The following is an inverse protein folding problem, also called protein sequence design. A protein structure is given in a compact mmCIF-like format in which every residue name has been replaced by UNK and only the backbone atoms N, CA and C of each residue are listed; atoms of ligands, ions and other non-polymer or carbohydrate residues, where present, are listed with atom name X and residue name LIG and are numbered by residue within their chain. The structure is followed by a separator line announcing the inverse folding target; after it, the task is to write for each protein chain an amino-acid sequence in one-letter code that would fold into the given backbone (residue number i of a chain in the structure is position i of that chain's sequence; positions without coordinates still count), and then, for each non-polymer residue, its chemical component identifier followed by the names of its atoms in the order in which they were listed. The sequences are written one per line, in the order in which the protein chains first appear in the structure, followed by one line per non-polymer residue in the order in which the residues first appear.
data_IF_553754598577
#
_entry.id   IF_553754598577
#
_cell.length_a   1.000
_cell.length_b   1.000
_cell.length_c   1.000
_cell.angle_alpha   90.00
_cell.angle_beta   90.00
_cell.angle_gamma   90.00
#
_symmetry.space_group_name_H-M   'P 1'
#
loop_
_entity.id
_entity.type
_entity.pdbx_description
1 polymer ?
#
# COMPACT_ATOMS: atom_id res chain seq x y z
N UNK A 1 -2.90 -0.13 -18.18
CA UNK A 1 -1.17 0.40 -18.07
C UNK A 1 -0.66 1.05 -16.67
N UNK A 2 -1.80 2.36 -16.37
CA UNK A 2 -1.43 3.39 -15.36
C UNK A 2 -1.39 2.03 -13.77
N UNK A 3 -2.69 1.78 -13.87
CA UNK A 3 -2.18 0.80 -12.51
C UNK A 3 -0.82 -0.12 -12.07
N UNK A 4 -0.74 -0.59 -13.59
CA UNK A 4 0.52 -1.47 -13.27
C UNK A 4 2.00 -0.68 -13.07
N UNK A 5 2.15 0.32 -13.69
CA UNK A 5 2.91 1.39 -13.54
C UNK A 5 3.13 2.27 -11.73
N UNK A 6 1.77 2.24 -11.67
CA UNK A 6 1.43 2.41 -9.77
C UNK A 6 1.87 1.46 -8.83
N UNK A 7 1.77 0.22 -9.29
CA UNK A 7 2.35 -0.86 -8.65
C UNK A 7 3.53 -1.05 -8.61
N UNK A 8 4.65 -0.94 -9.81
CA UNK A 8 5.95 -0.43 -9.93
C UNK A 8 6.47 0.65 -8.82
N UNK A 9 5.77 2.01 -8.59
CA UNK A 9 6.15 2.99 -7.84
C UNK A 9 6.09 2.82 -6.52
N UNK A 10 4.97 2.16 -6.33
CA UNK A 10 5.03 1.33 -4.65
C UNK A 10 6.06 0.48 -4.56
N UNK A 11 6.54 -0.57 -5.07
CA UNK A 11 7.67 -1.48 -4.68
C UNK A 11 8.69 -0.94 -5.02
N UNK A 12 8.63 -0.08 -5.77
CA UNK A 12 10.10 0.85 -5.69
C UNK A 12 9.98 1.59 -4.48
N UNK A 13 9.10 2.05 -3.95
CA UNK A 13 9.21 2.90 -2.35
C UNK A 13 9.60 1.56 -1.28
N UNK A 14 8.63 0.82 -1.45
CA UNK A 14 9.03 -0.13 -0.19
C UNK A 14 10.66 -0.39 -0.73
N UNK A 15 11.36 -0.72 -1.61
CA UNK A 15 12.46 -1.16 -1.52
C UNK A 15 13.11 -0.29 -1.39
N UNK A 16 13.39 0.72 -1.65
CA UNK A 16 13.96 2.42 -1.00
C UNK A 16 13.82 2.25 -0.25
N UNK A 17 12.88 1.69 1.04
CA UNK A 17 12.95 1.69 2.46
C UNK A 17 13.54 0.78 2.90
N UNK A 18 13.99 -0.23 2.23
CA UNK A 18 14.73 -1.45 2.80
C UNK A 18 15.87 -2.01 1.86
N UNK A 19 16.27 -0.97 1.38
CA UNK A 19 17.64 -1.09 0.61
C UNK A 19 19.15 -1.26 1.58
N UNK A 20 18.63 -0.98 2.90
CA UNK A 20 20.01 -0.10 3.78
C UNK A 20 19.40 -1.24 5.22
N UNK A 21 18.09 -2.31 4.96
CA UNK A 21 17.80 -2.70 5.99
C UNK A 21 18.57 -4.04 6.18
N UNK A 22 18.57 -5.20 7.52
CA UNK A 22 19.44 -6.43 7.34
C UNK A 22 18.70 -7.39 6.59
N UNK A 23 19.46 -8.75 6.12
CA UNK A 23 19.07 -9.57 4.98
C UNK A 23 17.48 -10.26 5.87
N UNK A 24 17.85 -10.70 7.12
CA UNK A 24 16.63 -11.00 7.90
C UNK A 24 15.02 -10.70 7.58
N UNK A 25 15.19 -8.54 7.57
CA UNK A 25 13.64 -8.20 7.33
C UNK A 25 13.75 -7.97 6.02
N UNK A 26 14.66 -7.29 5.53
CA UNK A 26 14.69 -7.35 3.65
C UNK A 26 13.72 -7.99 3.17
N UNK A 27 14.47 -9.62 2.87
CA UNK A 27 14.09 -10.36 1.87
C UNK A 27 12.23 -10.83 2.34
N UNK A 28 11.94 -10.78 3.52
CA UNK A 28 10.91 -11.26 4.02
C UNK A 28 9.99 -10.51 3.40
N UNK A 29 9.97 -8.92 3.70
CA UNK A 29 8.87 -7.93 3.47
C UNK A 29 9.06 -7.53 2.17
N UNK A 30 10.17 -7.82 1.43
CA UNK A 30 9.98 -7.87 -0.59
C UNK A 30 9.29 -9.30 -0.54
N UNK A 31 9.37 -10.65 -0.50
CA UNK A 31 9.05 -11.69 -0.85
C UNK A 31 7.07 -11.44 -0.15
N UNK A 32 6.59 -10.82 0.75
CA UNK A 32 5.47 -10.09 1.18
C UNK A 32 4.64 -9.15 0.36
N UNK A 33 5.64 -8.31 0.05
CA UNK A 33 4.77 -7.19 -0.99
C UNK A 33 4.89 -7.56 -2.38
N UNK A 34 5.89 -8.28 -2.79
CA UNK A 34 5.80 -8.70 -4.44
C UNK A 34 4.46 -9.93 -4.48
N UNK A 35 4.49 -10.94 -3.28
CA UNK A 35 3.47 -11.81 -3.37
C UNK A 35 2.16 -11.03 -3.22
N UNK A 36 1.86 -10.12 -2.32
CA UNK A 36 0.86 -9.60 -2.27
C UNK A 36 0.49 -8.71 -3.56
N UNK A 37 1.13 -7.97 -4.25
CA UNK A 37 1.29 -7.44 -5.45
C UNK A 37 0.71 -8.31 -6.44
N UNK A 38 0.88 -9.24 -7.12
CA UNK A 38 0.43 -10.46 -7.80
C UNK A 38 -0.72 -10.54 -7.52
N UNK A 39 -0.80 -11.44 -6.43
CA UNK A 39 -2.50 -11.27 -5.82
C UNK A 39 -3.38 -10.57 -6.29
N UNK A 40 -3.08 -9.29 -5.92
CA UNK A 40 -3.85 -8.02 -6.19
C UNK A 40 -4.22 -8.20 -7.61
N UNK A 41 -2.99 -8.16 -8.36
CA UNK A 41 -3.42 -7.88 -10.17
C UNK A 41 -4.06 -8.86 -10.38
N UNK A 42 -3.68 -10.41 -10.05
CA UNK A 42 -4.36 -11.30 -10.00
C UNK A 42 -6.04 -11.17 -10.15
N UNK A 43 -6.18 -10.39 -8.96
CA UNK A 43 -8.02 -10.18 -8.91
C UNK A 43 -8.30 -9.42 -9.55
N UNK A 44 -7.80 -8.42 -9.44
CA UNK A 44 -8.04 -7.39 -10.40
C UNK A 44 -8.59 -7.25 -11.31
N UNK A 45 -7.69 -8.42 -12.43
CA UNK A 45 -8.08 -8.68 -13.85
C UNK A 45 -9.37 -9.82 -13.79
N UNK A 46 -9.34 -10.65 -12.86
CA UNK A 46 -10.17 -11.78 -12.75
C UNK A 46 -11.96 -11.02 -12.67
N UNK A 47 -11.69 -10.20 -11.58
CA UNK A 47 -13.00 -9.35 -11.20
C UNK A 47 -13.36 -8.48 -12.51
N UNK A 48 -12.48 -7.79 -13.12
CA UNK A 48 -12.64 -7.12 -14.26
C UNK A 48 -13.11 -7.66 -15.74
N UNK A 49 -12.61 -9.21 -15.55
CA UNK A 49 -12.63 -10.41 -16.93
C UNK A 49 -14.62 -11.10 -16.55
N UNK A 50 -14.76 -11.26 -15.53
CA UNK A 50 -15.85 -12.18 -14.99
C UNK A 50 -17.02 -11.11 -14.63
N UNK A 51 -16.97 -9.93 -14.64
CA UNK A 51 -18.44 -9.24 -14.29
C UNK A 51 -18.23 -8.50 -15.48
N UNK A 52 -17.13 -8.21 -16.16
CA UNK A 52 -17.47 -7.53 -17.44
C UNK A 52 -17.65 -6.04 -17.28
N UNK A 53 -16.89 -5.94 -16.51
CA UNK A 53 -16.38 -3.92 -15.60
C UNK A 53 -16.74 -3.30 -16.91
N UNK A 54 -16.48 -3.34 -18.59
CA UNK A 54 -16.50 -2.48 -19.25
C UNK A 54 -17.20 -2.87 -20.53
N UNK A 55 -18.21 -3.58 -20.37
CA UNK A 55 -19.57 -4.00 -21.32
C UNK A 55 -20.34 -4.85 -20.61
N UNK A 56 -21.70 -4.11 -20.20
CA UNK A 56 -22.99 -4.44 -19.51
C UNK A 56 -22.31 -4.93 -17.99
N UNK A 57 -22.29 -4.25 -16.97
CA UNK A 57 -21.14 -4.59 -15.92
C UNK A 57 -22.92 -5.36 -15.00
N UNK A 58 -22.29 -6.72 -14.39
CA UNK A 58 -23.25 -7.32 -14.18
C UNK A 58 -23.80 -7.18 -12.33
N UNK A 59 -24.50 -6.93 -11.55
CA UNK A 59 -24.83 -6.42 -10.26
C UNK A 59 -24.09 -6.91 -9.49
N UNK A 60 -23.58 -6.19 -8.67
CA UNK A 60 -22.50 -6.09 -7.94
C UNK A 60 -21.25 -6.19 -7.96
N UNK A 61 -20.73 -6.25 -9.36
CA UNK A 61 -19.94 -5.75 -9.45
C UNK A 61 -19.04 -4.95 -9.25
N UNK A 62 -19.00 -3.67 -8.73
CA UNK A 62 -18.42 -2.32 -8.03
C UNK A 62 -18.43 -2.79 -6.76
N UNK A 63 -19.06 -3.47 -6.10
CA UNK A 63 -18.91 -3.49 -4.26
C UNK A 63 -17.89 -4.80 -4.39
N UNK A 64 -17.93 -5.90 -5.43
CA UNK A 64 -16.38 -7.04 -5.06
C UNK A 64 -15.29 -6.27 -5.67
N UNK A 65 -15.38 -5.19 -6.20
CA UNK A 65 -13.83 -4.46 -6.73
C UNK A 65 -14.06 -3.62 -5.80
N UNK A 66 -14.68 -2.94 -4.99
CA UNK A 66 -14.08 -1.78 -3.91
C UNK A 66 -13.81 -2.78 -2.93
N UNK A 67 -14.38 -4.13 -2.21
CA UNK A 67 -13.77 -4.78 -1.66
C UNK A 67 -12.64 -5.45 -1.85
N UNK A 68 -12.72 -5.71 -2.82
CA UNK A 68 -11.07 -6.37 -3.04
C UNK A 68 -10.20 -5.18 -3.14
N UNK A 69 -10.54 -3.61 -3.53
CA UNK A 69 -9.43 -2.83 -3.60
C UNK A 69 -8.97 -2.49 -2.30
N UNK A 70 -10.25 -2.49 -1.14
CA UNK A 70 -10.10 -1.74 -0.06
C UNK A 70 -9.31 -3.04 1.07
N UNK A 71 -9.63 -4.20 1.09
CA UNK A 71 -8.80 -5.37 1.64
C UNK A 71 -7.64 -5.40 1.32
N UNK A 72 -6.59 -4.71 0.11
CA UNK A 72 -5.44 -5.02 -0.32
C UNK A 72 -5.16 -3.25 0.00
N UNK A 73 -5.79 -2.23 -0.13
CA UNK A 73 -5.65 -1.34 0.82
C UNK A 73 -4.88 -1.16 2.15
N UNK A 74 -5.81 -2.34 2.95
CA UNK A 74 -5.13 -2.58 3.97
C UNK A 74 -4.10 -3.67 4.29
N UNK A 75 -4.26 -4.68 3.76
CA UNK A 75 -2.93 -5.12 3.26
C UNK A 75 -1.44 -4.63 3.19
N UNK A 76 -1.58 -3.46 1.78
CA UNK A 76 -0.64 -2.93 1.48
C UNK A 76 -0.06 -1.86 3.13
N UNK A 77 -0.93 -1.27 2.62
CA UNK A 77 -0.66 0.23 4.17
C UNK A 77 -0.51 -0.08 5.53
N UNK A 78 -0.98 -1.16 5.92
CA UNK A 78 -0.44 -1.12 7.64
C UNK A 78 1.14 -2.04 7.55
N UNK A 79 1.40 -3.24 6.89
CA UNK A 79 2.56 -3.48 7.13
C UNK A 79 3.22 -2.13 6.92
N UNK A 80 3.11 -0.97 5.81
CA UNK A 80 4.02 -0.25 5.29
C UNK A 80 4.18 1.05 6.70
N UNK A 81 2.78 1.03 6.49
CA UNK A 81 3.22 1.68 8.63
C UNK A 81 3.70 1.23 9.80
N UNK A 82 3.56 0.16 9.80
CA UNK A 82 4.34 -0.59 10.81
C UNK A 82 6.00 -0.35 10.75
N UNK A 83 6.18 -0.48 9.45
CA UNK A 83 7.46 -0.82 9.03
C UNK A 83 8.64 0.95 9.15
N UNK A 84 7.64 2.10 8.75
CA UNK A 84 7.60 3.17 8.99
C UNK A 84 8.14 3.64 10.34
N UNK A 85 7.37 3.18 11.29
CA UNK A 85 7.54 3.05 12.43
C UNK A 85 8.49 2.62 13.18
N UNK A 86 8.81 1.75 12.84
CA UNK A 86 10.02 0.67 13.23
C UNK A 86 11.36 1.25 12.38
N UNK A 87 11.59 2.40 11.34
CA UNK A 87 12.29 2.97 10.98
C UNK A 87 12.49 3.87 12.31
N UNK A 88 11.32 5.14 12.38
CA UNK A 88 11.52 6.27 13.16
C UNK A 88 11.96 6.02 14.60
N UNK A 89 11.69 4.93 15.11
CA UNK A 89 12.34 4.19 16.61
C UNK A 89 13.50 3.91 16.39
N UNK A 90 13.87 3.10 15.29
CA UNK A 90 15.93 2.97 15.53
C UNK A 90 16.57 4.01 15.32
N UNK A 91 15.74 5.64 14.61
CA UNK A 91 16.30 6.22 13.96
C UNK A 91 17.10 7.56 15.35
N UNK A 92 17.82 7.34 15.49
CA UNK A 92 18.64 8.34 17.07
C UNK A 92 19.41 9.00 16.28
N UNK A 93 18.91 10.35 16.01
CA UNK A 93 19.55 11.58 15.42
C UNK A 93 20.41 12.12 17.00
N UNK A 94 21.59 13.04 16.98
CA UNK A 94 22.06 13.80 18.16
C UNK A 94 21.07 15.58 18.03
N UNK A 95 19.96 15.14 18.55
CA UNK A 95 18.74 16.45 18.29
C UNK A 95 18.63 16.54 19.30
N UNK A 96 18.10 17.56 19.96
CA UNK A 96 17.62 18.65 21.47
C UNK A 96 15.86 18.28 20.90
N UNK A 97 15.51 17.35 22.33
CA UNK A 97 14.06 17.00 21.57
C UNK A 97 13.37 15.97 21.31
N UNK A 98 14.23 14.74 20.61
CA UNK A 98 13.86 14.11 19.83
C UNK A 98 12.80 13.27 20.29
N UNK A 99 12.29 13.28 21.37
CA UNK A 99 10.87 12.60 21.82
C UNK A 99 9.21 13.34 20.82
N UNK A 100 9.62 14.89 20.74
CA UNK A 100 8.87 15.81 20.32
C UNK A 100 8.66 15.31 19.02
N UNK A 101 9.84 15.23 18.41
CA UNK A 101 9.99 14.99 17.30
C UNK A 101 9.80 13.62 16.44
N UNK A 102 10.11 12.89 17.31
CA UNK A 102 9.53 11.49 16.85
C UNK A 102 8.24 11.27 17.18
N UNK A 103 7.19 12.57 18.29
CA UNK A 103 5.82 12.37 18.04
C UNK A 103 5.18 13.24 17.09
N UNK A 104 5.64 14.02 17.18
CA UNK A 104 5.70 14.72 15.45
C UNK A 104 5.61 13.81 14.04
N UNK A 105 6.72 13.17 13.77
CA UNK A 105 6.41 12.50 12.46
C UNK A 105 5.87 11.29 12.38
N UNK A 106 5.76 10.69 13.87
CA UNK A 106 4.92 9.44 13.99
C UNK A 106 3.18 9.81 13.62
N UNK A 107 2.59 11.22 14.31
CA UNK A 107 1.46 11.59 14.20
C UNK A 107 1.36 12.12 12.11
N UNK A 108 2.23 12.09 12.19
CA UNK A 108 2.77 12.82 10.31
C UNK A 108 2.28 11.28 9.87
N UNK A 109 2.99 9.99 9.93
CA UNK A 109 3.05 9.07 9.40
C UNK A 109 1.77 8.06 9.21
N UNK A 110 0.88 8.37 10.62
CA UNK A 110 -0.53 7.91 10.58
C UNK A 110 -1.51 8.59 10.03
N UNK A 111 -1.12 10.17 9.81
CA UNK A 111 -1.68 10.94 8.92
C UNK A 111 -1.97 10.99 7.49
N UNK A 112 -0.33 10.42 6.87
CA UNK A 112 -0.18 10.06 5.60
C UNK A 112 -0.80 8.61 5.22
N UNK A 113 -0.66 7.89 6.60
CA UNK A 113 -1.37 6.71 6.07
C UNK A 113 -3.02 6.30 5.55
N UNK A 114 -3.81 7.10 6.32
CA UNK A 114 -4.99 7.19 6.16
C UNK A 114 -4.99 7.88 4.59
N UNK A 115 -4.53 9.10 4.58
CA UNK A 115 -5.15 10.04 2.91
C UNK A 115 -3.97 8.99 2.35
N UNK A 116 -3.12 7.79 2.37
CA UNK A 116 -2.80 6.88 0.98
C UNK A 116 -3.64 5.81 0.90
N UNK A 117 -4.60 5.58 1.87
CA UNK A 117 -5.13 4.42 1.82
C UNK A 117 -6.72 4.75 0.92
N UNK A 118 -6.93 6.76 0.63
CA UNK A 118 -7.83 6.88 -0.48
C UNK A 118 -7.34 7.02 -1.20
N UNK A 119 -6.38 7.40 -1.30
CA UNK A 119 -5.55 7.21 -2.67
C UNK A 119 -5.61 6.02 -3.57
N UNK A 120 -5.24 5.47 -2.69
CA UNK A 120 -5.01 3.50 -3.39
C UNK A 120 -5.95 3.27 -3.80
N UNK A 121 -7.40 3.77 -3.20
CA UNK A 121 -8.63 3.31 -3.64
C UNK A 121 -8.74 4.16 -4.87
N UNK A 122 -8.68 5.54 -4.72
CA UNK A 122 -9.23 6.58 -6.35
C UNK A 122 -8.04 5.80 -7.22
N UNK A 123 -7.45 5.49 -6.95
CA UNK A 123 -5.92 5.20 -7.68
C UNK A 123 -6.80 3.49 -8.58
N UNK A 124 -7.09 2.46 -7.72
CA UNK A 124 -7.13 1.22 -8.14
C UNK A 124 -9.22 1.03 -8.49
N UNK A 125 -9.68 1.57 -7.72
CA UNK A 125 -11.09 1.35 -7.67
C UNK A 125 -11.81 2.64 -8.87
N UNK A 126 -11.06 3.38 -9.03
CA UNK A 126 -11.29 4.56 -9.33
C UNK A 126 -12.40 5.36 -8.98
N UNK A 127 -13.07 6.56 -9.84
CA UNK A 127 -14.16 6.97 -9.34
C UNK A 127 -15.46 6.42 -10.56
N UNK A 128 -16.33 5.52 -9.66
CA UNK A 128 -17.65 4.50 -10.33
C UNK A 128 -18.02 5.53 -10.71
N UNK A 129 -18.68 5.26 -12.34
CA UNK A 129 -19.76 6.29 -12.73
C UNK A 129 -20.34 6.45 -12.24
#
# INVERSE_FOLDING_TARGET
MFKILLFIVLLAGVYSLFKRETPKLKYPTYIYFLSLSIVFMTGLFYISSSYQLYDRPIEGCFAALFEWVMSFGYAFLIPTILLLFYKLYKWKPDIKNLFLIKGAIAITIAGCGYVSLFIFILAFYGFAP
#
